data_IF_851359393541
#
_entry.id   IF_851359393541
#
_cell.length_a   1.000
_cell.length_b   1.000
_cell.length_c   1.000
_cell.angle_alpha   90.00
_cell.angle_beta   90.00
_cell.angle_gamma   90.00
#
_symmetry.space_group_name_H-M   'P 1'
#
loop_
_entity.id
_entity.type
_entity.pdbx_description
1 polymer ?
#
# COMPACT_ATOMS: atom_id res chain seq x y z
N UNK A 1 -4.41 -56.40 -1.10
CA UNK A 1 -4.66 -55.06 -0.50
C UNK A 1 -4.29 -53.83 -1.31
N UNK A 2 -4.94 -53.74 -2.09
CA UNK A 2 -5.00 -52.83 -3.65
C UNK A 2 -5.27 -51.49 -3.18
N UNK A 3 -4.83 -50.52 -2.51
CA UNK A 3 -5.19 -48.87 -2.70
C UNK A 3 -5.25 -48.14 -3.97
N UNK A 4 -6.73 -47.85 -4.28
CA UNK A 4 -6.86 -47.41 -5.32
C UNK A 4 -6.36 -45.96 -5.30
N UNK A 5 -5.74 -44.86 -5.75
CA UNK A 5 -5.78 -43.42 -5.31
C UNK A 5 -6.42 -42.79 -6.95
N UNK A 6 -7.23 -42.24 -6.17
CA UNK A 6 -8.46 -41.09 -7.18
C UNK A 6 -7.54 -39.95 -7.86
N UNK A 7 -7.29 -39.40 -8.67
CA UNK A 7 -6.32 -38.05 -9.30
C UNK A 7 -7.06 -37.04 -8.61
N UNK A 8 -6.61 -36.04 -7.87
CA UNK A 8 -6.96 -34.68 -7.52
C UNK A 8 -6.89 -33.88 -8.53
N UNK A 9 -8.22 -33.12 -8.86
CA UNK A 9 -8.26 -32.99 -9.62
C UNK A 9 -7.75 -31.77 -10.42
N UNK A 10 -7.50 -31.26 -11.61
CA UNK A 10 -7.28 -30.23 -12.20
C UNK A 10 -7.28 -28.83 -11.24
N UNK A 11 -6.36 -28.48 -10.54
CA UNK A 11 -6.36 -26.91 -9.79
C UNK A 11 -6.58 -25.77 -11.07
N UNK A 12 -7.47 -25.04 -10.94
CA UNK A 12 -7.97 -24.30 -12.19
C UNK A 12 -7.33 -22.79 -11.26
N UNK A 13 -6.12 -22.29 -12.23
CA UNK A 13 -5.87 -20.86 -12.60
C UNK A 13 -6.66 -20.89 -13.63
N UNK A 14 -7.24 -19.63 -13.40
CA UNK A 14 -7.17 -18.58 -12.21
C UNK A 14 -8.87 -17.57 -11.91
N UNK A 15 -9.02 -17.70 -10.57
CA UNK A 15 -10.04 -16.91 -10.55
C UNK A 15 -9.22 -15.15 -10.08
N UNK A 16 -9.99 -14.15 -10.67
CA UNK A 16 -9.45 -12.36 -10.29
C UNK A 16 -9.93 -12.37 -8.90
N UNK A 17 -9.31 -11.47 -8.36
CA UNK A 17 -9.31 -11.02 -7.18
C UNK A 17 -10.65 -10.75 -7.00
N UNK A 18 -11.49 -10.24 -8.20
CA UNK A 18 -12.89 -9.40 -7.90
C UNK A 18 -13.85 -10.64 -7.80
N UNK A 19 -13.42 -11.92 -9.11
CA UNK A 19 -14.34 -13.19 -8.51
C UNK A 19 -14.66 -13.67 -7.39
N UNK A 20 -13.44 -13.72 -6.43
CA UNK A 20 -13.21 -14.43 -5.15
C UNK A 20 -13.60 -13.43 -4.58
N UNK A 21 -13.64 -11.79 -4.25
CA UNK A 21 -14.27 -11.30 -3.55
C UNK A 21 -15.93 -11.66 -3.60
N UNK A 22 -16.40 -11.60 -4.95
CA UNK A 22 -18.00 -12.13 -4.96
C UNK A 22 -18.63 -13.17 -4.62
N UNK A 23 -17.81 -14.14 -4.33
CA UNK A 23 -18.16 -15.14 -3.96
C UNK A 23 -18.19 -15.28 -2.53
N UNK A 24 -17.86 -14.11 -1.61
CA UNK A 24 -17.85 -13.64 -0.34
C UNK A 24 -19.02 -13.68 0.25
N UNK A 25 -20.03 -13.43 1.33
CA UNK A 25 -20.76 -13.50 2.05
C UNK A 25 -20.70 -11.40 2.02
N UNK A 26 -21.87 -10.71 2.28
CA UNK A 26 -22.03 -8.99 2.28
C UNK A 26 -21.55 -8.68 3.21
N UNK A 27 -21.31 -9.84 4.50
CA UNK A 27 -20.60 -9.06 5.69
C UNK A 27 -19.17 -9.25 5.51
N UNK A 28 -18.82 -10.39 4.92
CA UNK A 28 -17.29 -10.41 4.54
C UNK A 28 -16.59 -9.18 3.40
N UNK A 29 -17.24 -9.21 2.57
CA UNK A 29 -16.96 -7.98 1.55
C UNK A 29 -16.65 -6.77 2.36
N UNK A 30 -17.99 -6.49 3.10
CA UNK A 30 -17.89 -5.50 4.00
C UNK A 30 -16.21 -5.14 5.24
N UNK A 31 -16.24 -6.26 5.51
CA UNK A 31 -15.04 -6.13 6.22
C UNK A 31 -13.93 -6.42 5.53
N UNK A 32 -13.76 -6.88 4.73
CA UNK A 32 -12.24 -6.72 3.43
C UNK A 32 -12.40 -5.56 2.93
N UNK A 33 -13.44 -4.95 2.84
CA UNK A 33 -13.46 -2.92 2.18
C UNK A 33 -12.70 -2.06 3.81
N UNK A 34 -13.07 -2.65 4.59
CA UNK A 34 -12.64 -1.76 5.50
C UNK A 34 -11.70 -1.94 6.08
N UNK A 35 -11.03 -3.20 5.91
CA UNK A 35 -9.82 -3.32 6.37
C UNK A 35 -8.51 -2.85 4.90
N UNK A 36 -9.13 -3.10 3.46
CA UNK A 36 -8.34 -2.75 2.34
C UNK A 36 -8.38 -0.84 3.04
N UNK A 37 -9.30 -0.51 3.10
CA UNK A 37 -9.40 1.43 3.12
C UNK A 37 -8.61 1.17 4.47
N UNK A 38 -8.09 0.48 5.64
CA UNK A 38 -7.26 0.96 6.38
C UNK A 38 -5.93 0.63 6.05
N UNK A 39 -5.54 -0.46 5.34
CA UNK A 39 -4.39 -0.73 4.45
C UNK A 39 -4.38 0.45 3.62
N UNK A 40 -5.05 1.01 3.02
CA UNK A 40 -4.86 1.97 2.08
C UNK A 40 -4.33 3.32 2.38
N UNK A 41 -4.50 3.54 3.96
CA UNK A 41 -4.28 4.56 4.69
C UNK A 41 -3.08 4.48 4.61
N UNK A 42 -2.52 3.21 5.82
CA UNK A 42 -1.44 3.10 6.28
C UNK A 42 -0.33 3.34 5.22
N UNK A 43 -0.14 3.22 3.39
CA UNK A 43 0.66 2.85 2.54
C UNK A 43 0.57 3.78 1.54
N UNK A 44 0.39 5.10 1.74
CA UNK A 44 0.01 5.77 0.99
C UNK A 44 1.72 6.39 0.15
N UNK A 45 2.84 6.11 0.83
CA UNK A 45 3.58 6.36 0.39
C UNK A 45 4.23 5.25 -1.21
N UNK A 46 3.92 4.13 -0.56
CA UNK A 46 4.17 2.78 -1.33
C UNK A 46 3.24 3.44 -2.95
N UNK A 47 2.68 4.12 -2.73
CA UNK A 47 1.51 4.28 -4.16
C UNK A 47 2.19 5.43 -4.58
N UNK A 48 3.01 5.89 -4.00
CA UNK A 48 3.38 7.36 -4.72
C UNK A 48 4.97 6.39 -5.40
N UNK A 49 5.35 5.66 -5.31
CA UNK A 49 6.66 5.44 -5.77
C UNK A 49 5.70 4.40 -6.67
N UNK A 50 4.97 3.35 -6.71
CA UNK A 50 4.90 2.73 -7.52
C UNK A 50 4.23 3.40 -8.94
N UNK A 51 3.43 4.84 -8.46
CA UNK A 51 2.86 5.88 -9.61
C UNK A 51 4.53 6.04 -10.59
N UNK A 52 5.58 6.16 -9.67
CA UNK A 52 6.58 6.33 -10.15
C UNK A 52 7.49 5.37 -10.74
N UNK A 53 7.14 4.32 -11.08
CA UNK A 53 7.72 3.00 -11.47
C UNK A 53 8.93 2.57 -10.71
N UNK A 54 8.96 3.43 -9.70
CA UNK A 54 10.78 3.02 -8.74
C UNK A 54 10.85 1.59 -7.70
N UNK A 55 11.20 0.98 -8.18
CA UNK A 55 11.61 -0.01 -6.87
C UNK A 55 12.25 0.43 -5.77
N UNK A 56 11.52 -0.61 -4.89
CA UNK A 56 12.06 -0.49 -3.20
C UNK A 56 13.32 -0.39 -3.22
N UNK A 57 13.89 -0.97 -3.80
CA UNK A 57 15.57 -1.48 -4.15
C UNK A 57 16.84 -0.19 -4.62
N UNK A 58 15.81 0.46 -5.20
CA UNK A 58 16.28 1.44 -6.07
C UNK A 58 15.90 2.99 -4.76
N UNK A 59 14.93 3.07 -4.27
CA UNK A 59 15.12 4.37 -3.24
C UNK A 59 15.72 3.74 -2.80
N UNK A 60 15.79 2.82 -1.94
CA UNK A 60 16.73 2.26 -0.87
C UNK A 60 18.14 2.92 -0.98
N UNK A 61 18.38 2.76 -2.12
CA UNK A 61 19.71 3.18 -2.78
C UNK A 61 19.94 4.53 -2.98
N UNK A 62 19.01 5.58 -2.99
CA UNK A 62 18.61 6.96 -3.28
C UNK A 62 18.84 7.53 -1.64
N UNK A 63 18.07 6.73 -1.12
CA UNK A 63 18.17 7.21 0.55
C UNK A 63 19.08 6.53 1.22
N UNK A 64 20.01 5.83 1.00
CA UNK A 64 21.45 5.55 1.53
C UNK A 64 21.20 4.51 2.89
N UNK A 65 19.89 3.78 2.44
CA UNK A 65 19.27 3.21 3.42
C UNK A 65 19.24 1.41 3.25
N UNK A 66 18.78 0.59 4.06
CA UNK A 66 19.00 -0.64 3.66
C UNK A 66 17.35 -0.95 3.11
N UNK A 67 17.23 -1.91 2.19
CA UNK A 67 15.50 -1.89 1.55
C UNK A 67 14.60 -2.80 2.62
N UNK A 68 15.15 -3.38 3.71
CA UNK A 68 13.96 -3.42 5.04
C UNK A 68 13.28 -2.15 5.69
N UNK A 69 14.61 -1.58 5.89
CA UNK A 69 14.41 0.05 6.42
C UNK A 69 13.27 1.00 5.48
N UNK A 70 13.81 0.48 4.59
CA UNK A 70 12.08 1.80 3.68
C UNK A 70 10.85 0.30 3.92
N UNK A 71 11.19 -1.13 3.41
CA UNK A 71 9.64 -1.42 3.36
C UNK A 71 9.13 -1.08 5.30
N UNK A 72 10.22 -0.85 6.60
CA UNK A 72 9.68 -0.53 7.73
C UNK A 72 9.14 0.68 7.90
N UNK A 73 9.41 1.54 6.83
CA UNK A 73 9.05 3.15 6.20
C UNK A 73 7.68 3.34 6.12
N UNK A 74 7.75 2.35 4.83
CA UNK A 74 6.42 1.95 4.16
C UNK A 74 5.44 1.33 4.73
N UNK A 75 5.63 0.52 5.93
CA UNK A 75 4.59 0.05 7.02
C UNK A 75 4.36 0.59 8.08
N UNK A 76 4.87 1.27 8.14
CA UNK A 76 4.24 2.63 9.47
C UNK A 76 3.32 3.48 9.25
N UNK A 77 2.69 3.56 8.48
CA UNK A 77 1.08 3.86 8.74
C UNK A 77 1.40 5.39 9.01
N UNK A 78 0.07 5.56 10.21
CA UNK A 78 -0.59 7.04 10.64
C UNK A 78 0.74 7.27 11.70
N UNK A 79 2.46 6.89 12.11
CA UNK A 79 2.65 6.96 13.07
C UNK A 79 4.48 7.74 12.38
N UNK A 80 3.73 7.96 10.84
CA UNK A 80 5.35 8.04 10.02
C UNK A 80 5.32 9.95 10.14
N UNK A 81 6.89 10.47 10.48
CA UNK A 81 6.89 11.59 10.70
C UNK A 81 6.97 12.45 9.18
N UNK A 82 6.39 13.81 9.14
CA UNK A 82 6.46 14.65 8.28
C UNK A 82 8.06 14.89 7.62
N UNK A 83 8.49 15.15 8.11
CA UNK A 83 10.23 14.95 7.73
C UNK A 83 10.50 13.92 7.16
N UNK A 84 10.41 12.45 7.00
CA UNK A 84 10.38 11.14 6.48
C UNK A 84 9.80 11.08 5.92
N UNK A 85 8.15 11.70 5.15
CA UNK A 85 7.60 11.61 4.31
C UNK A 85 8.39 12.70 2.90
N UNK A 86 8.94 13.93 3.80
CA UNK A 86 10.02 14.81 3.24
C UNK A 86 10.74 14.18 1.84
N UNK A 87 11.80 13.64 2.83
CA UNK A 87 12.60 13.31 2.44
C UNK A 87 12.60 11.97 1.63
N UNK A 88 11.63 11.18 1.67
CA UNK A 88 10.96 9.69 0.92
C UNK A 88 10.36 10.51 -0.77
N UNK A 89 9.21 11.35 -0.32
CA UNK A 89 9.00 12.44 -1.40
C UNK A 89 10.41 13.13 -2.48
N UNK A 90 10.99 13.50 -1.64
CA UNK A 90 12.69 14.16 -2.88
C UNK A 90 13.52 13.04 -2.91
N UNK A 91 13.57 12.51 -2.22
CA UNK A 91 14.00 11.14 -3.41
C UNK A 91 13.98 10.69 -4.11
N UNK A 92 12.27 10.58 -4.50
CA UNK A 92 11.52 10.16 -6.00
C UNK A 92 11.59 11.84 -7.10
N UNK A 93 11.70 12.64 -6.31
CA UNK A 93 12.46 14.03 -7.37
C UNK A 93 11.05 14.51 -6.86
N UNK A 94 10.09 14.22 -5.94
CA UNK A 94 8.80 15.11 -5.96
C UNK A 94 9.09 15.87 -4.80
N UNK A 95 7.68 17.04 -4.65
CA UNK A 95 7.37 18.12 -3.90
C UNK A 95 6.76 18.07 -2.55
N UNK A 96 6.96 17.71 -1.38
CA UNK A 96 5.73 17.71 -0.20
C UNK A 96 4.78 18.66 0.11
N UNK A 97 3.60 18.57 -0.63
CA UNK A 97 3.30 19.60 0.00
C UNK A 97 1.75 19.56 1.04
N UNK A 98 1.40 20.18 2.43
CA UNK A 98 0.59 19.91 3.10
C UNK A 98 -0.31 21.03 2.88
N UNK A 99 -1.73 20.06 2.74
CA UNK A 99 -3.05 21.16 2.52
C UNK A 99 -3.46 21.07 4.18
N UNK A 100 -4.42 22.27 4.82
CA UNK A 100 -4.80 22.41 6.14
C UNK A 100 -6.62 22.59 5.88
N UNK A 101 -7.59 21.75 5.72
CA UNK A 101 -9.01 22.86 5.75
C UNK A 101 -9.35 22.93 7.14
N UNK A 102 -9.64 24.57 6.99
CA UNK A 102 -10.16 24.95 8.10
C UNK A 102 -11.62 24.58 8.61
N UNK A 103 -12.02 24.67 9.85
CA UNK A 103 -13.66 24.73 9.68
C UNK A 103 -14.90 25.99 9.31
N UNK A 104 -13.65 26.52 8.91
CA UNK A 104 -14.84 27.48 7.83
C UNK A 104 -14.59 26.93 6.37
N UNK A 105 -14.36 25.94 5.90
CA UNK A 105 -14.26 24.95 4.40
C UNK A 105 -12.94 25.78 3.51
N UNK A 106 -12.32 26.69 4.78
CA UNK A 106 -10.91 27.48 4.11
C UNK A 106 -9.89 26.99 3.58
N UNK A 107 -9.36 26.30 2.85
CA UNK A 107 -8.01 25.73 2.68
C UNK A 107 -6.68 26.57 2.74
N UNK A 108 -5.62 25.79 3.41
CA UNK A 108 -3.96 27.00 3.67
C UNK A 108 -3.16 25.36 3.51
N UNK A 109 -2.38 25.29 2.04
CA UNK A 109 -1.56 24.86 1.90
C UNK A 109 0.11 25.33 2.03
N UNK A 110 1.20 24.53 2.34
CA UNK A 110 2.68 25.08 2.54
C UNK A 110 3.20 23.79 1.83
N UNK A 111 4.48 24.10 1.46
CA UNK A 111 5.37 23.58 1.12
C UNK A 111 6.26 22.81 2.46
N UNK A 112 7.09 21.95 3.11
CA UNK A 112 7.56 21.48 4.08
C UNK A 112 8.50 21.31 3.40
#
# INVERSE_FOLDING_TARGET
MSVTLKPWGVYNMTKTLQELLAERSLDSQARIQQLAEQLFLENQLYRIREELEISQKELAQTLGIKQPSLSAIENRGNDLKISTMKKYVEAMGGKLRIDVELPTGKHIGFTV
#
